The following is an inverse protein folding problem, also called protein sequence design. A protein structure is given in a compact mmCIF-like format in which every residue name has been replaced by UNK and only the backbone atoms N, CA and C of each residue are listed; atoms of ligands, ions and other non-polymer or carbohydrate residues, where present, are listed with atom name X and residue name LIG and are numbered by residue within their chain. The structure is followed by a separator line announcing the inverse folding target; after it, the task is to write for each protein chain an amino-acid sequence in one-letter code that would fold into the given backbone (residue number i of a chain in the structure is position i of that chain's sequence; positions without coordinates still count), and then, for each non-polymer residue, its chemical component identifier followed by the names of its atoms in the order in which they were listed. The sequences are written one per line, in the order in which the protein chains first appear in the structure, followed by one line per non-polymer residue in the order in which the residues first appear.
data_IF_892910711588
#
_entry.id   IF_892910711588
#
_cell.length_a   1.000
_cell.length_b   1.000
_cell.length_c   1.000
_cell.angle_alpha   90.00
_cell.angle_beta   90.00
_cell.angle_gamma   90.00
#
_symmetry.space_group_name_H-M   'P 1'
#
loop_
_entity.id
_entity.type
_entity.pdbx_description
1 polymer ?
#
# COMPACT_ATOMS: atom_id res chain seq x y z
N UNK A 1 54.72 -9.45 57.20
CA UNK A 1 53.28 -8.81 57.36
C UNK A 1 53.05 -7.00 56.64
N UNK A 2 53.92 -5.87 57.04
CA UNK A 2 54.22 -4.96 56.72
C UNK A 2 54.04 -4.97 54.93
N UNK A 3 55.11 -5.98 54.53
CA UNK A 3 55.26 -5.98 52.90
C UNK A 3 54.28 -6.37 52.04
N UNK A 4 52.97 -7.08 52.44
CA UNK A 4 52.17 -8.06 52.04
C UNK A 4 50.67 -6.76 52.45
N UNK A 5 50.54 -6.13 52.92
CA UNK A 5 49.44 -4.96 53.00
C UNK A 5 49.87 -4.03 51.69
N UNK A 6 50.86 -3.58 51.82
CA UNK A 6 51.09 -2.66 50.29
C UNK A 6 50.76 -2.79 49.24
N UNK A 7 51.42 -4.31 48.77
CA UNK A 7 51.03 -5.10 47.63
C UNK A 7 49.68 -4.91 47.30
N UNK A 8 48.25 -5.23 48.64
CA UNK A 8 47.65 -5.57 48.36
C UNK A 8 46.43 -3.98 48.00
N UNK A 9 47.22 -3.06 48.31
CA UNK A 9 46.86 -1.67 48.56
C UNK A 9 46.97 -1.07 47.39
N UNK A 10 47.72 -1.44 46.85
CA UNK A 10 48.51 -1.19 45.12
C UNK A 10 47.44 -2.07 44.05
N UNK A 11 47.32 -3.13 44.21
CA UNK A 11 46.24 -4.22 43.47
C UNK A 11 44.77 -3.53 43.10
N UNK A 12 44.22 -2.84 44.74
CA UNK A 12 43.17 -2.72 45.02
C UNK A 12 43.20 -0.83 44.15
N UNK A 13 44.05 -0.57 43.97
CA UNK A 13 43.71 1.19 43.01
C UNK A 13 44.01 0.88 41.89
N UNK A 14 44.85 -0.15 41.36
CA UNK A 14 44.73 -0.47 39.99
C UNK A 14 43.31 -0.93 39.27
N UNK A 15 42.83 -1.49 40.17
CA UNK A 15 41.71 -2.37 39.72
C UNK A 15 40.49 -1.47 39.28
N UNK A 16 40.86 -0.09 40.15
CA UNK A 16 39.67 0.89 39.97
C UNK A 16 39.55 1.92 38.84
N UNK A 17 40.87 1.85 38.26
CA UNK A 17 40.82 2.58 37.08
C UNK A 17 40.78 2.48 35.86
N UNK A 18 40.47 0.73 35.47
CA UNK A 18 40.31 0.14 34.35
C UNK A 18 38.90 -0.38 34.20
N UNK A 19 37.91 0.18 35.51
CA UNK A 19 36.38 0.02 35.18
C UNK A 19 36.09 1.36 34.33
N UNK A 20 36.47 2.19 33.25
CA UNK A 20 36.20 2.95 32.32
C UNK A 20 35.45 2.20 31.69
N UNK A 21 33.96 1.61 32.16
CA UNK A 21 32.78 1.54 31.75
C UNK A 21 32.84 2.23 30.30
N UNK A 22 33.43 1.85 29.15
CA UNK A 22 32.84 1.65 27.77
C UNK A 22 31.64 1.48 27.65
N UNK A 23 30.84 1.77 28.71
CA UNK A 23 29.60 2.22 27.91
C UNK A 23 29.41 2.42 26.62
N UNK A 24 29.31 1.91 25.80
CA UNK A 24 29.20 2.25 24.21
C UNK A 24 28.49 3.38 24.38
N UNK A 25 29.40 4.53 24.33
CA UNK A 25 27.62 5.52 24.26
C UNK A 25 26.99 5.69 23.11
N UNK A 26 25.34 4.58 22.85
CA UNK A 26 25.44 4.83 21.83
C UNK A 26 25.00 5.59 21.07
N UNK A 27 25.83 5.98 19.96
CA UNK A 27 25.76 6.47 18.56
C UNK A 27 24.34 7.04 17.86
N UNK A 28 24.14 7.86 18.43
CA UNK A 28 22.82 8.53 18.51
C UNK A 28 22.94 9.14 16.73
N UNK A 29 22.02 8.04 16.11
CA UNK A 29 22.39 8.93 14.79
C UNK A 29 21.38 9.64 14.26
N UNK A 30 20.82 10.16 14.47
CA UNK A 30 19.94 11.56 14.38
C UNK A 30 19.06 11.96 15.74
N UNK A 31 19.02 13.45 15.37
CA UNK A 31 18.11 13.93 16.78
C UNK A 31 17.49 15.23 15.99
N UNK A 32 15.97 14.54 16.30
CA UNK A 32 15.16 16.17 15.80
C UNK A 32 14.86 17.12 16.85
N UNK A 33 15.19 18.33 16.84
CA UNK A 33 15.38 19.14 17.67
C UNK A 33 14.31 20.48 17.01
N UNK A 34 13.89 21.44 18.17
CA UNK A 34 13.07 22.49 17.46
C UNK A 34 11.80 21.90 17.21
N UNK A 35 10.86 21.14 17.86
CA UNK A 35 9.56 20.44 17.69
C UNK A 35 8.80 20.87 18.49
N UNK A 36 7.31 20.79 18.17
CA UNK A 36 6.40 20.73 18.96
C UNK A 36 6.00 19.06 19.13
N UNK A 37 6.61 18.33 19.36
CA UNK A 37 6.27 16.77 20.01
C UNK A 37 4.72 16.55 20.09
N UNK A 38 4.08 15.72 20.05
CA UNK A 38 3.04 14.72 20.54
C UNK A 38 3.23 13.75 20.76
N UNK A 39 3.67 13.18 21.84
CA UNK A 39 4.09 11.40 22.16
C UNK A 39 2.76 10.52 22.35
N UNK A 40 1.75 11.11 22.68
CA UNK A 40 0.54 10.48 22.73
C UNK A 40 0.71 9.43 24.37
N UNK A 41 1.86 9.65 24.49
CA UNK A 41 2.10 9.33 26.21
C UNK A 41 1.12 9.92 27.32
N UNK A 42 0.56 9.71 27.84
CA UNK A 42 -0.28 10.53 29.09
C UNK A 42 0.46 10.78 30.08
N UNK A 43 1.45 10.62 30.42
CA UNK A 43 2.77 11.14 31.27
C UNK A 43 3.35 12.22 30.71
N UNK A 44 4.28 12.16 29.40
CA UNK A 44 4.62 13.27 29.17
C UNK A 44 3.97 13.73 27.47
N UNK A 45 3.49 14.35 27.44
CA UNK A 45 1.90 14.28 26.32
C UNK A 45 2.51 14.99 25.03
N UNK A 46 3.72 15.83 26.10
CA UNK A 46 4.23 17.15 25.00
C UNK A 46 6.32 16.54 24.80
N UNK A 47 6.81 17.32 23.86
CA UNK A 47 8.12 17.15 24.03
C UNK A 47 8.26 18.39 22.82
N UNK A 48 10.02 18.64 22.85
CA UNK A 48 10.38 19.58 22.18
C UNK A 48 11.42 18.94 21.36
N UNK A 49 12.10 17.75 21.68
CA UNK A 49 13.17 17.05 20.84
C UNK A 49 12.99 15.48 20.89
N UNK A 50 13.45 14.58 20.07
CA UNK A 50 13.54 13.27 20.56
C UNK A 50 15.17 13.19 19.93
N UNK A 51 15.81 11.82 20.34
CA UNK A 51 16.83 11.05 19.21
C UNK A 51 16.45 9.32 18.71
N UNK A 52 17.30 9.21 17.70
CA UNK A 52 16.66 8.10 17.10
C UNK A 52 18.68 7.38 16.41
N UNK A 53 18.07 5.79 17.00
CA UNK A 53 19.28 4.85 16.75
C UNK A 53 18.14 3.94 15.71
N UNK A 54 18.82 3.72 14.63
CA UNK A 54 18.31 3.12 13.69
C UNK A 54 16.41 3.34 13.49
N UNK A 55 16.06 2.33 13.83
CA UNK A 55 14.36 2.69 13.64
C UNK A 55 13.77 2.36 15.22
N UNK A 56 14.73 3.18 15.98
CA UNK A 56 14.19 3.46 17.52
C UNK A 56 14.28 4.74 17.55
N UNK A 57 13.18 5.32 18.40
CA UNK A 57 13.23 6.28 19.30
C UNK A 57 14.00 6.42 20.62
N UNK A 58 15.04 6.50 21.19
CA UNK A 58 15.78 5.91 22.33
C UNK A 58 15.81 7.28 23.42
N UNK A 59 15.25 8.31 22.66
CA UNK A 59 15.34 9.65 23.70
C UNK A 59 13.91 10.58 23.29
N UNK A 60 13.17 11.19 24.37
CA UNK A 60 12.35 12.31 24.21
C UNK A 60 12.46 12.63 25.20
N UNK A 61 12.48 14.24 24.91
CA UNK A 61 12.55 15.37 25.53
C UNK A 61 12.85 17.29 24.90
N UNK A 62 13.42 17.74 26.01
CA UNK A 62 13.53 19.29 25.74
C UNK A 62 14.64 18.76 24.49
N UNK A 63 14.69 20.53 23.76
CA UNK A 63 16.29 20.61 22.92
C UNK A 63 17.24 20.85 23.60
N UNK A 64 17.35 20.82 25.19
CA UNK A 64 18.74 20.59 25.73
C UNK A 64 18.77 20.00 26.53
N UNK A 65 17.94 18.59 26.35
CA UNK A 65 18.41 17.31 27.15
C UNK A 65 19.19 16.33 25.94
N UNK A 66 18.25 16.23 24.29
CA UNK A 66 18.51 15.40 23.44
C UNK A 66 19.76 16.16 22.50
N UNK A 67 19.78 18.01 22.82
CA UNK A 67 21.56 18.28 21.96
C UNK A 67 22.60 17.80 22.73
N UNK A 68 22.56 17.29 23.75
CA UNK A 68 23.48 16.72 24.59
C UNK A 68 23.88 15.31 24.09
N UNK A 69 22.86 14.96 23.79
CA UNK A 69 23.41 13.39 23.55
C UNK A 69 24.13 13.17 21.78
N UNK A 70 23.87 14.33 21.17
CA UNK A 70 24.76 14.58 19.71
C UNK A 70 26.45 14.31 19.67
N UNK A 71 26.70 13.76 19.08
CA UNK A 71 28.24 13.06 19.23
C UNK A 71 28.66 13.64 17.62
N UNK A 72 29.86 13.66 17.11
CA UNK A 72 30.97 13.78 16.15
C UNK A 72 29.92 13.06 14.49
N UNK A 73 29.06 12.36 14.81
CA UNK A 73 28.70 11.81 13.53
C UNK A 73 26.75 11.81 13.23
N UNK A 74 26.47 12.35 14.25
CA UNK A 74 25.28 12.53 14.56
C UNK A 74 24.30 13.48 13.35
N UNK A 75 23.16 13.27 12.96
CA UNK A 75 22.63 14.11 12.06
C UNK A 75 21.38 14.71 12.68
N UNK A 76 21.60 15.90 12.39
CA UNK A 76 20.97 17.12 13.23
C UNK A 76 19.90 17.40 12.33
N UNK A 77 18.56 17.21 12.59
CA UNK A 77 17.64 17.85 12.04
C UNK A 77 16.47 19.14 12.76
N UNK A 78 16.44 19.82 12.39
CA UNK A 78 15.83 21.10 12.56
C UNK A 78 13.95 21.11 12.40
N UNK A 79 13.49 20.90 12.95
CA UNK A 79 11.63 21.38 12.66
C UNK A 79 11.26 22.39 12.45
N UNK A 80 11.59 23.57 12.99
CA UNK A 80 11.68 24.74 12.71
C UNK A 80 10.50 25.26 13.56
N UNK A 81 9.92 25.06 14.66
CA UNK A 81 9.00 24.71 15.16
C UNK A 81 7.34 23.84 15.02
N UNK A 82 7.39 23.55 14.24
CA UNK A 82 6.90 22.40 13.28
C UNK A 82 5.90 20.98 14.28
N UNK A 83 4.65 20.73 14.15
CA UNK A 83 4.03 19.90 15.25
C UNK A 83 4.70 18.71 14.56
N UNK A 84 5.56 17.51 15.19
CA UNK A 84 5.83 16.01 14.87
C UNK A 84 4.58 15.30 15.69
N UNK A 85 4.06 14.37 15.23
CA UNK A 85 2.69 13.53 15.73
C UNK A 85 3.61 11.87 15.37
N UNK A 86 3.18 10.96 15.90
CA UNK A 86 3.50 9.64 15.78
C UNK A 86 2.83 9.30 14.30
N UNK A 87 3.02 8.42 13.18
CA UNK A 87 2.45 8.27 11.93
C UNK A 87 1.51 7.60 11.84
N UNK A 88 0.55 7.74 11.48
CA UNK A 88 -1.23 6.92 11.41
C UNK A 88 -0.77 5.24 11.18
N UNK A 89 -1.46 4.48 12.21
CA UNK A 89 -1.94 3.12 12.02
C UNK A 89 -2.87 2.59 11.70
N UNK A 90 -3.14 2.12 10.35
CA UNK A 90 -4.50 1.97 9.84
C UNK A 90 -4.51 0.34 10.43
N UNK A 91 -5.63 0.20 11.08
CA UNK A 91 -6.11 -0.63 12.04
C UNK A 91 -6.99 -2.17 10.83
N UNK A 92 -7.43 -1.48 9.79
CA UNK A 92 -8.09 -2.52 8.87
C UNK A 92 -8.04 -1.96 7.50
N UNK A 93 -7.26 -2.73 6.52
CA UNK A 93 -7.02 -2.58 5.13
C UNK A 93 -7.27 -4.00 4.49
N UNK A 94 -7.60 -3.80 2.78
CA UNK A 94 -7.06 -4.52 2.01
C UNK A 94 -5.93 -4.11 1.53
N UNK A 95 -4.95 -4.16 1.86
CA UNK A 95 -3.85 -3.78 1.58
C UNK A 95 -3.21 -4.07 -0.04
N UNK A 96 -2.66 -5.13 0.22
CA UNK A 96 -2.31 -5.71 -1.51
C UNK A 96 -3.75 -5.61 -2.44
N UNK A 97 -4.84 -5.43 -2.15
CA UNK A 97 -5.86 -5.30 -3.19
C UNK A 97 -5.84 -3.77 -3.35
N UNK A 98 -5.73 -3.11 -2.44
CA UNK A 98 -6.05 -1.33 -2.37
C UNK A 98 -4.48 -0.98 -3.67
N UNK A 99 -3.22 -1.72 -3.96
CA UNK A 99 -2.23 -1.49 -4.14
C UNK A 99 -2.53 -2.19 -5.69
N UNK A 100 -3.25 -3.16 -6.00
CA UNK A 100 -3.28 -3.86 -7.26
C UNK A 100 -4.76 -2.84 -8.19
N UNK A 101 -5.18 -2.07 -7.41
CA UNK A 101 -6.15 -0.92 -7.89
C UNK A 101 -5.40 0.46 -7.95
N UNK A 102 -4.59 0.58 -7.29
CA UNK A 102 -3.54 1.87 -7.71
C UNK A 102 -2.70 1.90 -8.96
N UNK A 103 -2.79 -0.01 -8.80
CA UNK A 103 -1.47 -0.27 -10.32
C UNK A 103 -2.34 -0.53 -11.91
N UNK A 104 -3.81 -0.85 -11.25
CA UNK A 104 -4.74 -0.76 -12.39
C UNK A 104 -5.11 0.78 -13.24
N UNK A 105 -5.82 0.61 -14.05
CA UNK A 105 -6.67 1.89 -15.04
C UNK A 105 -7.58 2.39 -14.03
N UNK A 106 -7.83 3.60 -13.32
CA UNK A 106 -8.47 4.31 -13.11
C UNK A 106 -9.70 4.89 -13.67
N UNK A 107 -11.12 4.27 -13.52
CA UNK A 107 -12.08 4.53 -14.17
C UNK A 107 -12.84 5.33 -12.92
N UNK A 108 -12.93 5.44 -11.72
CA UNK A 108 -14.04 6.19 -10.75
C UNK A 108 -14.81 7.27 -10.80
N UNK A 109 -13.76 8.22 -11.56
CA UNK A 109 -14.08 9.69 -11.77
C UNK A 109 -14.32 9.63 -13.31
N UNK A 110 -13.93 8.63 -14.34
CA UNK A 110 -14.44 8.81 -15.80
C UNK A 110 -15.94 9.01 -15.55
N UNK A 111 -16.23 10.45 -16.23
CA UNK A 111 -17.06 11.45 -16.55
C UNK A 111 -18.50 10.83 -17.44
N UNK A 112 -17.78 10.05 -18.67
CA UNK A 112 -18.34 9.76 -20.11
C UNK A 112 -17.93 8.57 -20.67
N UNK A 113 -18.73 7.73 -21.34
CA UNK A 113 -18.46 6.61 -22.44
C UNK A 113 -16.85 7.15 -22.92
N UNK A 114 -17.03 7.96 -23.31
CA UNK A 114 -15.55 8.41 -24.25
C UNK A 114 -14.46 8.16 -23.46
N UNK A 115 -14.45 8.77 -22.34
CA UNK A 115 -13.53 8.94 -21.54
C UNK A 115 -13.00 7.68 -20.90
N UNK A 116 -14.24 7.25 -20.62
CA UNK A 116 -13.71 5.93 -19.89
C UNK A 116 -13.08 4.94 -20.92
N UNK A 117 -13.36 5.10 -22.40
CA UNK A 117 -12.94 4.17 -23.32
C UNK A 117 -11.49 4.57 -23.55
N UNK A 118 -10.91 5.99 -23.89
CA UNK A 118 -9.60 6.53 -23.61
C UNK A 118 -8.31 6.44 -22.82
N UNK A 119 -9.06 6.24 -21.50
CA UNK A 119 -8.25 5.66 -20.19
C UNK A 119 -7.64 4.23 -20.64
N UNK A 120 -8.93 3.54 -21.00
CA UNK A 120 -8.77 1.77 -20.85
C UNK A 120 -7.48 1.17 -22.09
N UNK A 121 -7.76 2.41 -23.44
CA UNK A 121 -6.56 2.58 -24.38
C UNK A 121 -5.43 3.21 -24.16
N UNK A 122 -4.91 3.83 -22.77
CA UNK A 122 -4.01 4.50 -22.56
C UNK A 122 -3.40 3.61 -21.98
N UNK A 123 -3.67 2.73 -20.64
CA UNK A 123 -3.55 1.97 -20.45
C UNK A 123 -3.33 0.56 -20.80
N UNK A 124 -4.19 -0.12 -21.90
CA UNK A 124 -3.57 -1.10 -22.70
C UNK A 124 -2.50 -0.44 -23.67
N UNK A 125 -2.06 0.55 -23.96
CA UNK A 125 -1.10 0.89 -25.03
C UNK A 125 0.59 0.43 -24.30
N UNK A 126 0.10 0.54 -22.26
CA UNK A 126 1.52 0.22 -21.95
C UNK A 126 1.45 -1.41 -21.30
N UNK A 127 0.83 -2.08 -21.74
CA UNK A 127 0.64 -3.50 -21.66
C UNK A 127 1.34 -4.39 -22.84
N UNK A 128 1.94 -5.60 -22.31
CA UNK A 128 2.47 -6.43 -23.25
C UNK A 128 1.10 -7.32 -23.53
N UNK A 129 1.30 -7.82 -24.99
CA UNK A 129 0.15 -8.56 -25.00
C UNK A 129 -0.75 -9.90 -24.76
N UNK A 130 -1.88 -10.13 -24.54
CA UNK A 130 -1.89 -10.76 -23.65
C UNK A 130 -2.45 -10.66 -21.86
N UNK A 131 -1.28 -9.41 -21.47
CA UNK A 131 -1.88 -9.56 -20.22
C UNK A 131 -3.05 -8.68 -19.89
N UNK A 132 -3.69 -9.40 -18.43
CA UNK A 132 -4.92 -9.11 -18.24
C UNK A 132 -5.34 -7.08 -17.74
N UNK A 133 -6.60 -6.64 -18.70
CA UNK A 133 -6.94 -5.16 -17.84
C UNK A 133 -7.65 -5.55 -16.42
N UNK A 134 -7.19 -5.44 -15.19
CA UNK A 134 -8.44 -5.19 -14.16
C UNK A 134 -8.72 -4.47 -13.25
N UNK A 135 -9.66 -4.26 -12.43
CA UNK A 135 -9.92 -2.83 -11.55
C UNK A 135 -11.21 -2.42 -12.53
N UNK A 136 -10.45 -0.82 -11.92
CA UNK A 136 -11.55 0.16 -12.72
C UNK A 136 -11.84 1.37 -11.82
N UNK A 137 -13.18 -0.21 -11.20
CA UNK A 137 -13.97 1.00 -9.66
C UNK A 137 -14.52 1.95 -10.44
N UNK A 138 -15.14 1.40 -11.77
CA UNK A 138 -15.79 2.81 -12.54
C UNK A 138 -17.61 2.70 -12.54
N UNK A 139 -18.50 4.25 -12.47
CA UNK A 139 -19.69 3.95 -12.03
C UNK A 139 -20.21 5.08 -13.60
N UNK A 140 -21.05 4.00 -13.92
CA UNK A 140 -21.92 5.18 -15.24
C UNK A 140 -22.87 5.71 -14.76
N UNK A 141 -23.47 5.82 -13.71
CA UNK A 141 -24.35 6.79 -12.53
C UNK A 141 -23.94 8.34 -13.29
N UNK A 142 -22.10 8.42 -12.86
CA UNK A 142 -22.02 9.46 -13.17
C UNK A 142 -21.77 10.13 -15.02
N UNK A 143 -22.34 9.47 -15.71
CA UNK A 143 -22.35 9.85 -17.18
C UNK A 143 -23.61 10.48 -17.37
N UNK A 144 -24.24 10.72 -18.90
CA UNK A 144 -25.14 12.13 -19.29
C UNK A 144 -25.09 11.41 -20.65
N UNK A 145 -26.28 10.29 -21.27
CA UNK A 145 -27.00 9.27 -20.28
C UNK A 145 -26.18 8.28 -19.58
N UNK A 146 -26.58 7.66 -18.78
CA UNK A 146 -26.24 6.83 -17.66
C UNK A 146 -26.12 5.37 -17.85
N UNK A 147 -26.10 5.40 -19.31
CA UNK A 147 -26.22 4.02 -19.73
C UNK A 147 -25.11 2.62 -19.18
N UNK A 148 -25.16 1.60 -19.42
CA UNK A 148 -24.34 0.86 -18.57
C UNK A 148 -23.69 0.78 -20.13
N UNK A 149 -21.95 0.54 -20.01
CA UNK A 149 -21.46 0.17 -21.32
C UNK A 149 -21.23 -1.39 -21.67
N UNK A 150 -20.82 -0.95 -22.25
CA UNK A 150 -20.97 -2.50 -23.46
C UNK A 150 -19.59 -3.11 -24.08
N UNK A 151 -18.96 -3.95 -24.23
CA UNK A 151 -17.77 -4.44 -24.80
C UNK A 151 -17.58 -3.51 -26.13
N UNK A 152 -18.33 -3.25 -26.78
CA UNK A 152 -18.01 -2.81 -28.35
C UNK A 152 -17.21 -1.35 -27.75
N UNK A 153 -17.96 -0.59 -26.48
CA UNK A 153 -16.96 0.74 -26.26
C UNK A 153 -15.57 0.44 -25.97
N UNK A 154 -15.20 -0.84 -25.37
CA UNK A 154 -13.53 -0.85 -25.80
C UNK A 154 -12.75 -2.09 -26.31
N UNK A 155 -13.55 -2.93 -27.06
CA UNK A 155 -13.16 -3.73 -27.88
C UNK A 155 -11.89 -3.31 -28.98
N UNK A 156 -12.43 -2.23 -29.74
CA UNK A 156 -11.63 -1.56 -30.59
C UNK A 156 -10.04 -1.14 -29.83
N UNK A 157 -10.13 -1.11 -28.47
CA UNK A 157 -8.71 -0.38 -27.95
C UNK A 157 -8.20 -1.51 -26.93
N UNK A 158 -8.68 -2.48 -27.55
CA UNK A 158 -8.36 -3.64 -26.41
C UNK A 158 -8.28 -5.10 -27.32
N UNK A 159 -7.67 -5.14 -28.57
CA UNK A 159 -7.76 -5.92 -28.94
C UNK A 159 -6.94 -7.37 -29.11
N UNK A 160 -6.27 -6.94 -28.44
CA UNK A 160 -5.10 -8.20 -27.93
C UNK A 160 -4.87 -7.92 -26.07
N UNK A 161 -5.42 -7.77 -25.13
CA UNK A 161 -5.52 -7.83 -23.93
C UNK A 161 -6.82 -8.25 -23.17
N UNK A 162 -7.39 -8.82 -22.71
CA UNK A 162 -8.65 -9.29 -22.04
C UNK A 162 -8.64 -8.17 -20.92
N UNK A 163 -10.07 -8.09 -20.99
CA UNK A 163 -10.17 -6.60 -20.14
C UNK A 163 -11.87 -7.64 -19.17
N UNK A 164 -11.59 -6.97 -17.68
CA UNK A 164 -12.64 -7.50 -17.02
C UNK A 164 -12.50 -6.66 -15.79
N UNK A 165 -13.75 -5.48 -15.82
CA UNK A 165 -13.24 -3.96 -14.74
C UNK A 165 -14.41 -4.30 -13.99
N UNK A 166 -13.97 -4.20 -12.94
CA UNK A 166 -15.40 -3.98 -11.72
C UNK A 166 -15.86 -2.67 -11.71
N UNK A 167 -17.35 -2.89 -11.12
CA UNK A 167 -17.98 -1.34 -10.84
C UNK A 167 -17.92 -1.03 -9.65
N UNK A 168 -17.93 0.23 -9.22
CA UNK A 168 -17.11 0.28 -7.96
C UNK A 168 -18.15 -0.17 -6.86
N UNK A 169 -19.39 -0.56 -7.00
CA UNK A 169 -19.93 -1.67 -5.96
C UNK A 169 -19.62 -3.14 -5.31
N UNK A 170 -18.74 -3.74 -6.50
CA UNK A 170 -18.52 -5.09 -6.96
C UNK A 170 -19.64 -5.85 -7.32
N UNK A 171 -20.58 -5.44 -7.94
CA UNK A 171 -21.83 -6.00 -7.97
C UNK A 171 -21.97 -6.84 -9.83
N UNK A 172 -20.84 -5.83 -10.05
CA UNK A 172 -21.04 -6.32 -11.82
C UNK A 172 -19.60 -5.50 -12.73
N UNK A 173 -19.36 -6.25 -13.68
CA UNK A 173 -18.16 -6.00 -14.37
C UNK A 173 -18.22 -5.96 -15.83
N UNK A 174 -17.37 -5.24 -16.38
CA UNK A 174 -17.17 -5.52 -17.85
C UNK A 174 -16.66 -6.01 -18.68
N UNK A 175 -16.78 -7.10 -19.07
CA UNK A 175 -15.84 -7.93 -19.93
C UNK A 175 -15.58 -7.42 -21.51
N UNK A 176 -14.48 -7.41 -22.12
CA UNK A 176 -14.10 -7.17 -23.85
C UNK A 176 -14.64 -8.66 -24.51
N UNK A 177 -14.64 -8.37 -25.57
CA UNK A 177 -14.81 -9.54 -26.42
C UNK A 177 -14.00 -10.78 -26.54
N UNK A 178 -12.88 -10.44 -25.75
CA UNK A 178 -11.69 -11.23 -26.06
C UNK A 178 -11.47 -11.83 -24.47
N UNK A 179 -11.96 -11.36 -23.05
CA UNK A 179 -12.30 -12.23 -22.48
C UNK A 179 -13.56 -12.95 -21.86
N UNK A 180 -14.66 -12.74 -22.64
CA UNK A 180 -15.63 -13.27 -22.87
C UNK A 180 -15.13 -14.77 -23.54
N UNK A 181 -14.54 -14.44 -25.01
CA UNK A 181 -14.10 -15.51 -25.77
C UNK A 181 -13.53 -16.53 -24.97
N UNK A 182 -12.23 -16.28 -24.54
CA UNK A 182 -11.66 -17.03 -23.60
C UNK A 182 -12.36 -17.74 -22.44
N UNK A 183 -13.81 -17.30 -22.39
CA UNK A 183 -14.86 -18.08 -20.50
C UNK A 183 -15.56 -18.88 -21.74
N UNK A 184 -15.65 -18.41 -22.98
CA UNK A 184 -16.71 -19.29 -23.90
C UNK A 184 -18.28 -18.84 -23.41
N UNK A 185 -18.31 -17.72 -22.63
CA UNK A 185 -19.45 -17.05 -22.83
C UNK A 185 -19.94 -16.40 -23.87
N UNK A 186 -21.12 -17.18 -24.41
CA UNK A 186 -21.87 -17.06 -25.47
C UNK A 186 -23.48 -16.71 -25.24
N UNK A 187 -23.62 -16.22 -26.45
CA UNK A 187 -25.93 -16.07 -26.41
C UNK A 187 -26.35 -17.47 -25.92
N UNK A 188 -25.55 -18.76 -26.03
CA UNK A 188 -26.46 -20.06 -25.51
C UNK A 188 -25.98 -20.42 -24.26
N UNK A 189 -25.16 -19.34 -23.39
CA UNK A 189 -24.56 -19.70 -21.86
C UNK A 189 -25.65 -19.59 -21.10
N UNK A 190 -25.79 -19.94 -20.10
CA UNK A 190 -27.43 -19.96 -19.20
C UNK A 190 -27.08 -18.98 -18.64
N UNK A 191 -27.42 -18.02 -17.17
CA UNK A 191 -27.33 -17.46 -16.20
C UNK A 191 -27.29 -18.62 -15.02
N UNK A 192 -26.27 -18.04 -14.04
CA UNK A 192 -26.02 -19.05 -12.93
C UNK A 192 -27.29 -18.49 -11.90
N UNK A 193 -27.70 -19.30 -10.78
CA UNK A 193 -28.54 -19.21 -9.68
C UNK A 193 -27.47 -17.74 -9.05
N UNK A 194 -28.31 -16.69 -8.77
CA UNK A 194 -27.46 -15.18 -7.99
C UNK A 194 -26.70 -14.47 -8.84
N UNK A 195 -26.88 -14.32 -10.42
CA UNK A 195 -25.92 -13.67 -11.35
C UNK A 195 -26.92 -13.82 -12.64
N UNK A 196 -26.21 -13.02 -13.48
CA UNK A 196 -26.87 -12.22 -14.72
C UNK A 196 -25.73 -12.05 -15.77
N UNK A 197 -26.15 -12.46 -17.15
CA UNK A 197 -24.99 -11.86 -18.15
C UNK A 197 -26.26 -10.99 -18.55
N UNK A 198 -26.38 -9.82 -18.90
CA UNK A 198 -26.48 -8.74 -19.23
C UNK A 198 -26.24 -9.25 -20.96
N UNK A 199 -27.89 -9.22 -21.89
CA UNK A 199 -27.96 -9.22 -23.32
C UNK A 199 -28.19 -8.25 -23.58
N UNK A 200 -28.00 -7.74 -24.90
CA UNK A 200 -28.74 -6.99 -25.99
C UNK A 200 -30.37 -7.71 -26.93
N UNK A 201 -30.59 -7.20 -27.31
CA UNK A 201 -32.00 -7.46 -28.01
C UNK A 201 -32.01 -8.67 -28.81
N UNK A 202 -30.65 -9.07 -29.45
CA UNK A 202 -30.36 -10.03 -29.97
C UNK A 202 -29.95 -11.71 -29.16
N UNK A 203 -30.35 -11.55 -28.00
CA UNK A 203 -29.62 -12.17 -27.02
C UNK A 203 -27.68 -12.14 -26.63
N UNK A 204 -27.23 -11.39 -27.23
CA UNK A 204 -25.65 -11.24 -27.47
C UNK A 204 -25.39 -10.67 -25.91
N UNK A 205 -24.18 -11.42 -25.33
CA UNK A 205 -23.56 -10.61 -24.18
C UNK A 205 -22.89 -9.76 -24.73
N UNK A 206 -23.50 -8.67 -23.61
CA UNK A 206 -22.91 -6.91 -23.70
C UNK A 206 -21.96 -7.07 -23.40
N UNK A 207 -20.89 -8.02 -22.47
CA UNK A 207 -19.97 -7.99 -21.65
C UNK A 207 -20.45 -7.23 -20.45
N UNK A 208 -21.08 -7.16 -19.51
CA UNK A 208 -21.75 -6.87 -18.41
C UNK A 208 -22.40 -8.09 -17.61
N UNK A 209 -21.64 -8.61 -16.46
CA UNK A 209 -21.72 -9.85 -15.85
C UNK A 209 -22.20 -9.21 -14.46
N UNK A 210 -23.39 -9.70 -13.56
CA UNK A 210 -23.70 -9.21 -12.79
C UNK A 210 -23.88 -10.82 -11.37
N UNK A 211 -23.15 -9.97 -10.24
CA UNK A 211 -22.97 -10.72 -9.53
C UNK A 211 -22.40 -12.51 -9.82
N UNK A 212 -23.04 -13.77 -9.31
CA UNK A 212 -22.68 -14.85 -9.50
C UNK A 212 -21.95 -15.11 -10.83
N UNK A 213 -22.61 -14.21 -12.33
CA UNK A 213 -21.86 -14.35 -13.48
C UNK A 213 -20.72 -14.46 -13.57
N UNK A 214 -20.33 -13.27 -13.11
CA UNK A 214 -18.76 -13.02 -12.40
C UNK A 214 -17.81 -13.99 -12.26
N UNK A 215 -18.54 -14.84 -12.07
CA UNK A 215 -17.70 -16.32 -12.10
C UNK A 215 -17.38 -17.05 -13.26
N UNK A 216 -17.72 -16.64 -14.38
CA UNK A 216 -17.43 -17.24 -15.58
C UNK A 216 -16.36 -16.64 -16.02
N UNK A 217 -15.48 -15.54 -16.01
CA UNK A 217 -14.73 -14.86 -16.60
C UNK A 217 -13.59 -15.07 -15.03
N UNK A 218 -13.63 -14.65 -13.70
CA UNK A 218 -13.01 -14.43 -12.61
C UNK A 218 -11.98 -16.57 -12.53
N UNK A 219 -12.70 -17.36 -12.92
CA UNK A 219 -12.38 -18.53 -12.94
C UNK A 219 -10.89 -18.55 -13.68
N UNK A 220 -11.22 -17.62 -14.74
CA UNK A 220 -9.83 -17.71 -16.21
C UNK A 220 -8.91 -16.66 -15.81
N UNK A 221 -8.99 -16.08 -14.83
CA UNK A 221 -8.22 -14.92 -14.66
C UNK A 221 -6.60 -15.91 -13.47
N UNK A 222 -5.70 -15.59 -14.70
CA UNK A 222 -4.36 -16.01 -13.87
C UNK A 222 -4.15 -15.60 -12.49
N UNK A 223 -3.53 -16.20 -11.95
CA UNK A 223 -3.06 -16.39 -10.35
C UNK A 223 -2.20 -14.81 -10.89
N UNK A 224 -1.78 -13.23 -10.20
CA UNK A 224 -1.13 -12.96 -9.65
C UNK A 224 0.86 -13.33 -10.11
N UNK A 225 1.44 -13.09 -9.92
CA UNK A 225 2.68 -13.07 -10.23
C UNK A 225 3.44 -12.82 -8.98
N UNK A 226 4.43 -13.33 -7.92
CA UNK A 226 4.90 -12.82 -6.80
C UNK A 226 5.74 -11.04 -7.45
N UNK A 227 5.74 -11.00 -8.49
CA UNK A 227 6.39 -9.47 -9.25
C UNK A 227 5.33 -8.45 -9.39
N UNK A 228 4.27 -9.25 -9.51
CA UNK A 228 3.09 -8.37 -9.25
C UNK A 228 2.35 -7.92 -8.22
N UNK A 229 2.74 -9.03 -7.12
CA UNK A 229 2.31 -8.75 -6.03
C UNK A 229 3.03 -7.74 -5.23
N UNK A 230 4.36 -7.38 -5.48
CA UNK A 230 5.41 -7.39 -4.64
C UNK A 230 5.46 -5.60 -5.11
N UNK A 231 4.63 -5.17 -6.99
CA UNK A 231 4.54 -3.74 -7.32
C UNK A 231 3.60 -3.13 -6.78
N UNK A 232 2.23 -3.66 -6.51
CA UNK A 232 1.32 -3.49 -5.93
C UNK A 232 1.11 -3.15 -4.80
N UNK A 233 1.84 -4.33 -3.59
CA UNK A 233 2.22 -3.79 -2.21
C UNK A 233 3.01 -2.54 -2.31
N UNK A 234 4.38 -2.07 -2.96
CA UNK A 234 4.83 -1.27 -3.15
C UNK A 234 3.65 0.27 -3.61
N UNK A 235 3.09 0.19 -4.61
CA UNK A 235 2.09 1.14 -4.75
C UNK A 235 1.27 1.68 -3.45
N UNK A 236 0.42 0.24 -2.88
CA UNK A 236 -0.07 0.88 -1.47
C UNK A 236 0.86 1.37 -0.73
N UNK A 237 2.26 0.70 -0.38
CA UNK A 237 2.85 1.70 0.01
C UNK A 237 3.53 2.99 0.13
N UNK A 238 3.64 3.60 -0.91
CA UNK A 238 4.07 4.58 -1.26
C UNK A 238 2.61 5.53 -1.04
N UNK A 239 1.43 5.73 -1.54
CA UNK A 239 0.40 6.07 -1.31
C UNK A 239 -0.18 6.29 0.44
N UNK A 240 -0.08 4.58 0.88
CA UNK A 240 -0.20 4.88 2.30
C UNK A 240 0.59 6.32 3.13
N UNK A 241 1.72 5.91 2.83
CA UNK A 241 3.24 6.89 2.76
C UNK A 241 3.11 8.86 2.91
N UNK A 242 2.12 8.59 1.27
CA UNK A 242 1.96 10.16 1.28
C UNK A 242 0.69 10.98 2.28
N UNK A 243 0.06 9.86 2.94
CA UNK A 243 -1.06 10.53 3.65
C UNK A 243 -0.01 10.49 5.19
N UNK A 244 1.17 9.73 5.36
CA UNK A 244 1.42 10.01 6.68
C UNK A 244 1.17 8.52 7.74
N UNK A 245 0.69 7.37 6.48
CA UNK A 245 0.19 6.05 7.15
C UNK A 245 1.80 5.25 7.67
N UNK A 246 2.52 5.30 8.46
CA UNK A 246 3.35 4.37 8.96
C UNK A 246 3.30 2.86 8.73
N UNK A 247 2.38 2.01 9.37
CA UNK A 247 1.82 1.46 9.51
C UNK A 247 0.55 0.58 9.92
N UNK A 248 0.02 -0.40 8.66
CA UNK A 248 -1.46 -0.84 8.85
C UNK A 248 -1.60 -2.27 9.52
N UNK A 249 -2.80 -3.09 9.49
CA UNK A 249 -3.32 -4.33 9.55
C UNK A 249 -3.87 -4.42 7.96
N UNK A 250 -2.97 -5.71 7.49
CA UNK A 250 -3.98 -6.05 6.02
C UNK A 250 -4.60 -7.04 6.12
N UNK A 251 -5.42 -7.41 6.08
CA UNK A 251 -6.69 -8.49 6.17
C UNK A 251 -6.60 -9.20 4.78
N UNK A 252 -5.64 -9.63 4.50
CA UNK A 252 -5.11 -10.48 3.37
C UNK A 252 -5.79 -11.99 3.28
N UNK A 253 -6.16 -12.68 2.53
CA UNK A 253 -6.38 -13.94 2.63
C UNK A 253 -5.28 -14.98 2.08
N UNK A 254 -4.87 -16.34 2.71
CA UNK A 254 -4.20 -17.03 1.74
C UNK A 254 -2.59 -17.05 2.50
N UNK A 255 -1.83 -17.39 1.24
CA UNK A 255 -0.69 -17.30 1.15
C UNK A 255 0.13 -15.43 0.85
N UNK A 256 -0.29 -14.83 0.74
CA UNK A 256 -0.09 -13.38 0.35
C UNK A 256 0.84 -12.64 1.33
N UNK A 257 0.89 -13.06 2.99
CA UNK A 257 1.95 -12.98 3.47
C UNK A 257 3.22 -12.75 3.09
N UNK A 258 3.59 -13.57 2.52
CA UNK A 258 5.37 -13.64 1.75
C UNK A 258 5.54 -12.75 1.06
N UNK A 259 4.78 -12.25 0.65
CA UNK A 259 4.89 -10.32 -0.50
C UNK A 259 5.35 -9.40 0.47
N UNK A 260 5.28 -9.70 1.75
CA UNK A 260 5.73 -8.31 2.72
C UNK A 260 7.05 -8.67 3.62
N UNK A 261 7.64 -9.83 3.37
CA UNK A 261 9.00 -10.54 4.15
C UNK A 261 10.22 -10.00 3.10
#
# INVERSE_FOLDING_TARGET
MKKMFEVLALLFFVCLIVANTNAQKMSVEMVVVNAKVRTMDTAKPNAEAFAVVGNKIVAVGTNQEIRALVGANTKILDANGKLVLPGFNDSHVHFLEGGFQLSNVDLRDAKSPQEFARRIKEFAAKLPKGQWILGGNWDHENWTPNNLPTKELIDAVTPDNPVFISRLDGHMALANSLALKMAQVTKDTKDVAGGEIVRDKNGEPTGVLKDEAMSYINRIIPEFSFAEKTNAAQAATDYAASFGVTSVQDMSTGNDVGVYQ
#
